data_IF_492906109054
#
_entry.id   IF_492906109054
#
_cell.length_a   1.000
_cell.length_b   1.000
_cell.length_c   1.000
_cell.angle_alpha   90.00
_cell.angle_beta   90.00
_cell.angle_gamma   90.00
#
_symmetry.space_group_name_H-M   'P 1'
#
loop_
_entity.id
_entity.type
_entity.pdbx_description
1 polymer ?
#
# COMPACT_ATOMS: atom_id res chain seq x y z
N UNK A 1 10.83 -1.03 -15.89
CA UNK A 1 11.59 -1.88 -15.56
C UNK A 1 10.41 -3.31 -15.74
N UNK A 2 11.00 -3.94 -16.41
CA UNK A 2 9.81 -4.95 -16.74
C UNK A 2 9.99 -6.51 -16.21
N UNK A 3 8.94 -7.25 -15.76
CA UNK A 3 9.49 -8.18 -15.16
C UNK A 3 8.57 -9.20 -15.91
N UNK A 4 9.73 -10.09 -15.50
CA UNK A 4 9.25 -11.38 -17.32
C UNK A 4 9.64 -12.61 -16.48
N UNK A 5 10.18 -12.98 -15.68
CA UNK A 5 10.61 -14.38 -14.85
C UNK A 5 11.15 -14.03 -13.30
N UNK A 6 11.00 -15.44 -12.46
CA UNK A 6 10.86 -15.21 -11.04
C UNK A 6 12.22 -14.44 -10.93
N UNK A 7 13.31 -14.27 -11.52
CA UNK A 7 14.44 -13.67 -11.20
C UNK A 7 14.17 -12.34 -10.63
N UNK A 8 13.85 -11.49 -11.98
CA UNK A 8 13.23 -10.26 -11.95
C UNK A 8 12.60 -9.45 -10.48
N UNK A 9 12.43 -10.36 -9.50
CA UNK A 9 12.66 -9.86 -8.19
C UNK A 9 13.64 -9.68 -7.26
N UNK A 10 14.69 -10.57 -7.52
CA UNK A 10 16.06 -10.24 -6.89
C UNK A 10 16.70 -9.18 -7.79
N UNK A 11 16.10 -8.22 -8.78
CA UNK A 11 16.68 -7.04 -8.94
C UNK A 11 17.19 -6.13 -8.07
N UNK A 12 18.66 -5.50 -8.48
CA UNK A 12 18.90 -4.78 -6.96
C UNK A 12 17.90 -3.25 -6.66
N UNK A 13 16.81 -3.27 -7.86
CA UNK A 13 16.39 -1.50 -7.15
C UNK A 13 15.18 -2.27 -6.82
N UNK A 14 14.88 -3.47 -6.66
CA UNK A 14 13.55 -3.65 -5.48
C UNK A 14 14.31 -3.88 -4.22
N UNK A 15 15.09 -4.66 -4.23
CA UNK A 15 15.94 -4.71 -3.08
C UNK A 15 16.14 -3.37 -2.36
N UNK A 16 16.87 -2.48 -3.46
CA UNK A 16 17.27 -1.38 -2.61
C UNK A 16 16.01 -0.55 -2.36
N UNK A 17 14.47 -0.93 -2.66
CA UNK A 17 13.63 0.09 -2.54
C UNK A 17 13.06 -0.83 -1.29
N UNK A 18 13.21 -1.88 -0.92
CA UNK A 18 12.74 -2.64 0.74
C UNK A 18 13.64 -2.16 1.73
N UNK A 19 15.09 -2.28 1.47
CA UNK A 19 16.09 -1.83 2.25
C UNK A 19 15.65 -0.17 2.86
N UNK A 20 15.07 0.70 1.90
CA UNK A 20 14.94 2.13 1.69
C UNK A 20 13.89 2.02 2.84
N UNK A 21 12.75 1.52 2.40
CA UNK A 21 11.88 1.41 3.35
C UNK A 21 11.90 1.28 4.38
N UNK A 22 12.78 -0.02 4.92
CA UNK A 22 12.91 -0.19 6.19
C UNK A 22 13.63 0.49 6.40
N UNK A 23 15.03 1.46 6.58
CA UNK A 23 15.89 1.75 7.05
C UNK A 23 15.94 3.07 7.07
N UNK A 24 14.85 4.31 5.98
CA UNK A 24 15.10 5.32 5.36
C UNK A 24 13.79 6.21 5.69
N UNK A 25 12.47 5.23 5.61
CA UNK A 25 11.42 5.72 5.55
C UNK A 25 10.38 6.04 6.99
N UNK A 26 9.91 7.22 6.68
CA UNK A 26 9.40 7.25 8.28
C UNK A 26 7.79 7.95 7.75
N UNK A 27 6.72 7.25 8.62
CA UNK A 27 5.46 7.73 7.92
C UNK A 27 5.42 9.26 8.65
N UNK A 28 4.54 9.92 7.60
CA UNK A 28 4.09 11.30 8.36
C UNK A 28 3.27 11.77 9.74
N UNK A 29 4.21 12.75 9.81
CA UNK A 29 4.12 12.93 11.57
C UNK A 29 2.44 13.38 11.35
N UNK A 30 1.46 13.34 12.61
CA UNK A 30 0.01 13.91 12.44
C UNK A 30 -0.95 12.50 11.89
N UNK A 31 -0.47 11.88 11.69
CA UNK A 31 -1.38 10.77 11.08
C UNK A 31 -1.93 10.10 12.12
N UNK A 32 -3.34 9.80 12.05
CA UNK A 32 -4.07 8.95 13.18
C UNK A 32 -4.56 7.60 12.44
N UNK A 33 -4.88 7.37 10.79
CA UNK A 33 -5.26 6.56 9.93
C UNK A 33 -3.99 6.28 9.57
N UNK A 34 -3.56 5.19 9.09
CA UNK A 34 -3.37 3.99 7.41
C UNK A 34 -4.21 3.75 6.71
N UNK A 35 -4.32 4.10 5.33
CA UNK A 35 -5.37 3.18 4.97
C UNK A 35 -4.31 2.26 3.43
N UNK A 36 -4.65 1.34 3.46
CA UNK A 36 -4.18 0.18 2.62
C UNK A 36 -4.91 0.12 1.70
N UNK A 37 -4.36 0.19 0.25
CA UNK A 37 -5.13 0.28 -1.11
C UNK A 37 -4.30 -0.31 -2.22
N UNK A 38 -5.05 -1.41 -3.02
CA UNK A 38 -4.34 -1.99 -3.92
C UNK A 38 -3.64 -1.31 -4.95
N UNK A 39 -2.63 -1.78 -5.62
CA UNK A 39 -2.42 -1.14 -6.64
C UNK A 39 -2.96 -0.94 -8.06
N UNK A 40 -2.56 -0.37 -9.24
CA UNK A 40 -3.25 0.30 -10.67
C UNK A 40 -1.76 -0.08 -11.83
N UNK A 41 -2.54 -0.40 -12.75
CA UNK A 41 -1.57 -0.72 -13.85
C UNK A 41 -0.87 0.46 -14.19
N UNK A 42 -1.85 1.35 -14.21
CA UNK A 42 -1.38 3.29 -14.38
C UNK A 42 -0.58 3.52 -13.39
N UNK A 43 0.46 4.07 -13.56
CA UNK A 43 1.28 4.97 -12.69
C UNK A 43 1.46 6.04 -12.90
N UNK A 44 1.68 7.36 -12.32
CA UNK A 44 1.24 6.99 -10.87
C UNK A 44 0.27 6.72 -10.42
N UNK A 45 0.07 6.20 -9.14
CA UNK A 45 -1.47 4.93 -8.76
C UNK A 45 -2.78 6.44 -8.92
N UNK A 46 -2.23 7.55 -8.32
CA UNK A 46 -3.28 8.21 -7.82
C UNK A 46 -3.98 8.87 -9.56
N UNK A 47 -3.20 8.73 -10.37
CA UNK A 47 -3.88 9.09 -11.70
C UNK A 47 -5.33 8.11 -12.32
N UNK A 48 -4.95 6.76 -11.72
CA UNK A 48 -5.34 5.53 -12.28
C UNK A 48 -7.35 6.10 -11.96
N UNK A 49 -8.07 5.60 -12.48
CA UNK A 49 -9.24 5.29 -12.59
C UNK A 49 -9.94 4.84 -10.96
N UNK A 50 -9.01 3.49 -10.61
CA UNK A 50 -9.30 3.34 -9.02
C UNK A 50 -9.00 3.96 -7.95
N UNK A 51 -7.75 4.92 -8.38
CA UNK A 51 -7.01 5.40 -7.07
C UNK A 51 -8.12 6.68 -6.63
N UNK A 52 -8.23 7.55 -7.70
CA UNK A 52 -9.40 8.86 -8.16
C UNK A 52 -10.62 8.15 -7.15
N UNK A 53 -11.33 7.34 -7.36
CA UNK A 53 -12.65 6.76 -6.40
C UNK A 53 -12.22 6.24 -5.31
N UNK A 54 -10.63 6.02 -4.43
CA UNK A 54 -10.22 6.08 -3.39
C UNK A 54 -10.14 6.73 -3.00
N UNK A 55 -9.34 8.18 -3.38
CA UNK A 55 -8.75 9.48 -3.24
C UNK A 55 -10.83 10.32 -2.19
N UNK A 56 -11.54 10.04 -3.95
CA UNK A 56 -12.50 10.66 -3.38
C UNK A 56 -13.16 9.96 -2.22
N UNK A 57 -13.59 9.03 -1.57
CA UNK A 57 -13.97 8.06 -0.61
C UNK A 57 -13.52 8.66 0.42
N UNK A 58 -11.98 8.91 0.22
CA UNK A 58 -11.19 8.95 1.79
C UNK A 58 -11.77 10.50 2.07
N UNK A 59 -11.78 11.35 1.35
CA UNK A 59 -11.35 12.84 1.38
C UNK A 59 -12.93 13.38 1.89
N UNK A 60 -14.20 12.45 1.12
CA UNK A 60 -15.15 12.29 1.45
C UNK A 60 -15.85 12.07 3.17
N UNK A 61 -15.23 10.78 3.56
CA UNK A 61 -15.38 10.35 5.01
C UNK A 61 -14.34 11.16 6.08
N UNK A 62 -13.36 11.76 5.94
CA UNK A 62 -12.66 12.42 6.73
C UNK A 62 -12.89 13.78 6.69
N UNK A 63 -13.87 14.13 5.40
CA UNK A 63 -13.68 15.79 5.52
C UNK A 63 -12.32 16.54 6.08
N UNK A 64 -12.50 17.60 6.62
CA UNK A 64 -11.56 18.27 7.58
C UNK A 64 -9.95 17.33 8.17
N UNK A 65 -10.20 16.22 8.15
CA UNK A 65 -8.88 15.24 8.84
C UNK A 65 -8.72 14.38 8.01
N UNK A 66 -8.66 14.73 6.74
CA UNK A 66 -7.83 13.99 5.69
C UNK A 66 -6.64 14.17 5.51
N UNK A 67 -5.82 15.17 6.36
CA UNK A 67 -4.44 15.18 6.43
C UNK A 67 -3.94 14.06 7.31
N UNK A 68 -4.63 13.47 8.03
CA UNK A 68 -4.73 12.77 9.22
C UNK A 68 -4.88 10.82 8.92
N UNK A 69 -4.80 10.88 7.45
CA UNK A 69 -4.96 9.66 6.91
C UNK A 69 -3.71 9.78 6.10
N UNK A 70 -2.93 8.37 6.06
CA UNK A 70 -1.94 7.97 5.64
C UNK A 70 -2.07 7.21 4.60
N UNK A 71 -1.86 7.37 3.67
CA UNK A 71 -2.11 6.62 2.04
C UNK A 71 -0.68 5.73 1.32
N UNK A 72 -1.57 3.86 1.76
CA UNK A 72 -0.06 3.06 1.28
C UNK A 72 -0.60 2.42 0.14
N UNK A 73 0.21 1.71 -1.09
CA UNK A 73 -0.11 1.09 -1.64
C UNK A 73 0.45 -0.17 -1.55
N UNK A 74 0.09 -1.43 -1.80
CA UNK A 74 0.34 -2.77 -1.69
C UNK A 74 0.73 -3.19 -3.30
N UNK A 75 1.88 -3.50 -3.44
CA UNK A 75 1.76 -3.65 -4.93
C UNK A 75 3.50 -4.74 -4.85
N UNK A 76 3.35 -6.04 -5.82
CA UNK A 76 4.39 -6.95 -5.79
C UNK A 76 4.87 -6.24 -7.14
N UNK A 77 6.60 -5.53 -7.49
CA UNK A 77 6.84 -6.82 -6.65
C UNK A 77 7.64 -6.21 -5.79
N UNK A 78 7.50 -4.49 -5.26
CA UNK A 78 7.80 -3.34 -3.94
C UNK A 78 7.48 -3.83 -3.23
N UNK A 79 5.98 -4.27 -2.77
CA UNK A 79 6.02 -4.59 -1.00
C UNK A 79 4.48 -3.25 -0.43
N UNK A 80 5.19 -2.87 -0.57
CA UNK A 80 4.43 -1.13 -0.09
C UNK A 80 5.44 -0.14 -1.17
N UNK A 81 4.37 0.86 -1.01
CA UNK A 81 4.64 1.96 -1.67
C UNK A 81 3.84 3.26 -1.12
N UNK A 82 4.11 4.14 -0.03
CA UNK A 82 3.65 5.20 0.44
C UNK A 82 3.32 6.16 -1.15
N UNK A 83 2.62 6.34 -0.45
CA UNK A 83 1.64 7.92 -1.78
C UNK A 83 1.91 8.99 -2.24
N UNK A 84 3.48 9.90 -1.31
CA UNK A 84 4.20 10.63 -1.13
C UNK A 84 5.49 9.86 -2.51
N UNK A 85 5.65 8.76 -2.46
CA UNK A 85 6.71 8.34 -3.20
C UNK A 85 6.75 7.35 -4.49
N UNK A 86 5.34 7.30 -4.70
CA UNK A 86 4.61 6.76 -5.98
C UNK A 86 5.23 7.29 -7.52
N UNK A 87 5.89 9.03 -6.95
CA UNK A 87 6.41 9.53 -8.46
C UNK A 87 7.50 8.93 -8.54
N UNK A 88 8.17 8.14 -7.50
CA UNK A 88 9.36 7.99 -7.53
C UNK A 88 9.87 6.80 -8.36
N UNK A 89 11.67 6.53 -8.12
CA UNK A 89 11.86 5.01 -8.91
C UNK A 89 12.14 4.38 -8.05
N UNK A 90 12.04 2.77 -7.97
CA UNK A 90 11.10 2.42 -9.38
C UNK A 90 9.43 2.35 -8.91
N UNK A 91 8.94 2.88 -8.14
CA UNK A 91 7.33 2.72 -8.06
C UNK A 91 6.53 3.51 -9.72
N UNK A 92 7.47 4.33 -10.11
CA UNK A 92 6.49 5.15 -11.18
C UNK A 92 6.79 3.96 -12.47
N UNK A 93 7.93 3.81 -12.25
CA UNK A 93 8.17 2.90 -13.57
C UNK A 93 8.75 1.51 -13.63
N UNK A 94 7.28 0.87 -13.35
CA UNK A 94 7.57 -0.86 -13.17
C UNK A 94 6.57 -1.29 -14.60
N UNK A 95 6.87 -2.33 -14.60
CA UNK A 95 5.73 -3.25 -15.69
C UNK A 95 5.86 -4.57 -15.34
N UNK A 96 4.83 -5.21 -14.70
CA UNK A 96 4.82 -6.98 -14.64
C UNK A 96 3.50 -7.35 -15.00
N UNK A 97 3.62 -8.83 -15.61
CA UNK A 97 2.38 -9.33 -15.92
C UNK A 97 1.14 -9.48 -14.64
N UNK A 98 0.19 -8.77 -14.57
CA UNK A 98 -0.80 -9.27 -13.42
C UNK A 98 -1.78 -10.60 -13.78
N UNK A 99 -0.63 -11.74 -13.49
CA UNK A 99 -1.28 -13.13 -13.19
C UNK A 99 -2.37 -13.47 -11.95
N UNK A 100 -1.91 -12.70 -11.12
CA UNK A 100 -2.86 -13.09 -9.91
C UNK A 100 -2.15 -13.70 -8.90
N UNK A 101 -1.07 -14.24 -9.28
CA UNK A 101 0.29 -15.52 -8.34
C UNK A 101 0.89 -14.57 -7.21
N UNK A 102 0.91 -14.73 -6.21
CA UNK A 102 1.99 -14.24 -5.34
C UNK A 102 3.26 -15.16 -5.16
N UNK A 103 4.38 -15.38 -5.66
CA UNK A 103 5.45 -16.04 -5.01
C UNK A 103 5.35 -16.06 -3.86
N UNK A 104 6.03 -16.88 -2.49
CA UNK A 104 6.21 -16.68 -1.16
C UNK A 104 7.17 -15.82 -0.45
N UNK A 105 8.22 -15.77 -1.39
CA UNK A 105 9.24 -15.32 -1.70
C UNK A 105 8.85 -13.19 -1.55
N UNK A 106 7.49 -12.77 -2.40
CA UNK A 106 7.11 -11.94 -2.54
C UNK A 106 5.73 -11.15 -1.08
N UNK A 107 5.73 -12.60 -1.14
CA UNK A 107 4.46 -12.75 0.15
C UNK A 107 5.16 -12.19 1.15
N UNK A 108 6.08 -12.94 1.78
CA UNK A 108 7.56 -12.96 2.73
C UNK A 108 7.59 -11.21 2.83
N UNK A 109 8.30 -10.63 1.41
CA UNK A 109 8.80 -9.50 1.78
C UNK A 109 7.78 -8.26 1.83
N UNK A 110 6.56 -8.66 1.36
CA UNK A 110 5.69 -7.56 1.62
C UNK A 110 5.11 -7.90 2.87
N UNK A 111 4.97 -8.42 4.17
CA UNK A 111 5.05 -8.93 4.94
C UNK A 111 5.93 -8.16 6.53
N UNK A 112 7.29 -8.23 6.02
CA UNK A 112 8.18 -7.99 6.98
C UNK A 112 8.48 -6.46 6.76
N UNK A 113 8.00 -5.84 5.46
CA UNK A 113 7.48 -4.58 5.62
C UNK A 113 6.28 -3.84 5.96
N UNK A 114 5.56 -4.43 5.48
CA UNK A 114 4.33 -4.03 6.28
C UNK A 114 4.58 -4.15 8.34
N UNK A 115 5.24 -4.97 8.37
CA UNK A 115 5.36 -5.27 9.93
C UNK A 115 6.25 -3.95 10.62
N UNK A 116 7.48 -4.12 9.43
CA UNK A 116 8.37 -2.24 9.79
C UNK A 116 7.37 -1.52 9.90
N UNK A 117 6.71 -1.13 8.44
CA UNK A 117 6.31 0.17 8.36
C UNK A 117 4.99 0.38 9.56
N UNK A 118 4.28 -1.00 10.45
CA UNK A 118 3.10 -1.03 11.62
C UNK A 118 3.99 -0.66 12.38
N UNK A 119 5.31 -0.82 13.07
CA UNK A 119 5.67 -0.51 14.24
C UNK A 119 6.54 0.53 14.09
N UNK A 120 6.88 1.34 13.12
CA UNK A 120 7.02 2.94 12.65
C UNK A 120 5.62 3.93 12.93
N UNK A 121 4.64 3.46 12.51
CA UNK A 121 3.57 4.46 12.08
C UNK A 121 2.44 4.25 13.04
N UNK A 122 2.68 3.39 14.53
CA UNK A 122 2.03 3.01 15.58
C UNK A 122 0.37 3.45 15.45
N UNK A 123 -0.26 3.80 13.95
CA UNK A 123 -1.88 4.20 14.22
C UNK A 123 -2.09 3.00 13.70
N UNK A 124 -3.64 3.25 13.80
CA UNK A 124 -4.94 1.81 13.22
C UNK A 124 -4.58 1.94 11.59
N UNK A 125 -4.46 0.61 11.32
CA UNK A 125 -4.60 0.21 10.15
C UNK A 125 -6.08 -0.46 9.15
N UNK A 126 -6.00 0.16 8.46
CA UNK A 126 -7.21 -0.51 7.59
C UNK A 126 -6.49 -0.77 5.93
N UNK A 127 -6.95 -2.15 5.53
CA UNK A 127 -7.01 -2.68 4.47
C UNK A 127 -8.07 -2.69 3.43
N UNK A 128 -8.10 -2.40 2.16
CA UNK A 128 -9.22 -2.63 1.11
C UNK A 128 -8.05 -3.23 0.21
N UNK A 129 -7.95 -4.53 0.48
CA UNK A 129 -7.55 -5.33 -0.91
C UNK A 129 -7.89 -6.55 -0.96
N UNK A 130 -7.68 -7.76 -1.87
CA UNK A 130 -8.30 -9.00 -2.32
C UNK A 130 -6.99 -9.70 -2.19
N UNK A 131 -7.51 -10.97 -2.63
CA UNK A 131 -6.83 -12.33 -2.80
C UNK A 131 -5.52 -12.17 -1.78
N UNK A 132 -4.56 -12.26 -1.97
CA UNK A 132 -2.98 -13.05 -1.64
C UNK A 132 -2.74 -11.57 -0.40
N UNK A 133 -2.94 -10.12 -0.81
CA UNK A 133 -2.95 -9.24 -0.19
C UNK A 133 -4.00 -9.25 1.25
N UNK A 134 -5.28 -9.95 0.98
CA UNK A 134 -5.59 -9.76 2.35
C UNK A 134 -5.61 -10.82 3.35
N UNK A 135 -4.83 -11.93 2.84
CA UNK A 135 -4.67 -12.98 3.53
C UNK A 135 -2.75 -12.14 4.49
N UNK A 136 -2.07 -11.67 3.77
CA UNK A 136 -0.87 -11.21 4.40
C UNK A 136 -1.17 -9.64 5.28
N UNK A 137 -2.65 -9.35 4.99
CA UNK A 137 -2.68 -7.97 5.52
C UNK A 137 -3.49 -8.50 6.99
N UNK A 138 -4.23 -9.65 6.80
CA UNK A 138 -5.12 -9.87 7.73
C UNK A 138 -3.93 -10.84 8.80
N UNK A 139 -2.99 -11.88 8.25
CA UNK A 139 -1.77 -12.26 9.22
C UNK A 139 -0.98 -10.93 10.01
N UNK A 140 -0.86 -9.65 9.38
CA UNK A 140 0.11 -8.91 10.35
C UNK A 140 -0.80 -7.94 11.46
N UNK A 141 -2.47 -8.77 11.82
CA UNK A 141 -2.95 -8.19 12.62
C UNK A 141 -3.89 -6.92 12.01
N UNK A 142 -3.96 -6.58 10.78
CA UNK A 142 -4.84 -5.22 9.87
C UNK A 142 -6.40 -5.60 9.84
N UNK A 143 -7.08 -4.82 10.04
CA UNK A 143 -8.51 -4.59 9.52
C UNK A 143 -8.69 -4.75 7.72
N UNK A 144 -9.35 -5.78 7.36
CA UNK A 144 -9.49 -5.92 6.10
C UNK A 144 -11.01 -5.89 5.70
N UNK A 145 -11.39 -4.68 4.64
CA UNK A 145 -12.76 -4.02 4.33
C UNK A 145 -12.88 -4.95 2.89
N UNK A 146 -13.92 -5.39 2.71
CA UNK A 146 -14.26 -5.96 1.67
C UNK A 146 -14.91 -4.87 0.38
N UNK A 147 -15.84 -3.53 1.06
CA UNK A 147 -16.18 -3.02 0.47
C UNK A 147 -15.69 -1.29 0.43
N UNK A 148 -16.10 -0.48 -0.45
CA UNK A 148 -15.68 0.74 -0.41
C UNK A 148 -16.56 2.00 0.64
N UNK A 149 -17.65 1.38 0.37
CA UNK A 149 -18.43 2.11 1.63
C UNK A 149 -18.10 1.65 2.63
N UNK A 150 -17.89 0.46 3.01
CA UNK A 150 -17.50 0.16 4.35
C UNK A 150 -16.06 0.85 4.61
N UNK A 151 -15.27 0.73 3.61
CA UNK A 151 -13.74 1.42 4.03
C UNK A 151 -14.32 2.96 4.33
N UNK A 152 -15.37 3.46 3.32
CA UNK A 152 -15.38 4.93 4.26
C UNK A 152 -16.63 5.30 5.24
N UNK A 153 -16.95 3.69 6.18
CA UNK A 153 -17.56 3.83 6.94
C UNK A 153 -16.69 4.01 8.26
N UNK A 154 -15.53 3.08 8.25
CA UNK A 154 -14.70 2.98 8.94
C UNK A 154 -13.79 4.20 9.30
N UNK A 155 -13.51 4.63 8.18
CA UNK A 155 -12.63 6.13 8.14
C UNK A 155 -13.24 6.93 8.82
N UNK A 156 -14.91 7.17 8.82
CA UNK A 156 -15.28 8.13 9.41
C UNK A 156 -15.58 7.88 10.96
N UNK A 157 -15.71 6.58 11.45
CA UNK A 157 -15.32 6.04 12.87
C UNK A 157 -14.11 6.73 13.58
N UNK A 158 -13.05 5.86 12.73
CA UNK A 158 -11.81 6.23 13.50
C UNK A 158 -11.27 7.97 13.45
N UNK A 159 -11.50 8.45 12.68
CA UNK A 159 -11.32 9.87 12.36
C UNK A 159 -11.80 10.88 12.99
N UNK A 160 -13.31 10.40 13.37
CA UNK A 160 -14.39 10.93 14.28
C UNK A 160 -13.85 11.70 15.69
#
# INVERSE_FOLDING_TARGET
>A
MRFITCESYKRAEVIRWHERIKRRYTPPEGIRLTVFLPCSAKKPYSSSRSHKRFIKVIKSSAKDKVGAIHEVILTSPLGLVPRELEGVYPANSYDIPVTGEWLETEKRFCRELLQDYLKKAKVKAIAYVDGALREICEEVGMEVVASLSELGNRIKEEVS
#
